data_IF_685634563235
#
_entry.id   IF_685634563235
#
_cell.length_a   1.000
_cell.length_b   1.000
_cell.length_c   1.000
_cell.angle_alpha   90.00
_cell.angle_beta   90.00
_cell.angle_gamma   90.00
#
_symmetry.space_group_name_H-M   'P 1'
#
loop_
_entity.id
_entity.type
_entity.pdbx_description
1 polymer ?
#
# COMPACT_ATOMS: atom_id res chain seq x y z
N UNK A 1 26.49 2.16 -0.97
CA UNK A 1 26.67 4.13 -1.77
C UNK A 1 27.62 4.67 -1.32
N UNK A 2 28.29 4.65 -1.86
CA UNK A 2 29.90 5.43 -1.77
C UNK A 2 30.85 5.92 -3.29
N UNK A 3 29.80 5.92 -4.76
CA UNK A 3 31.03 6.59 -5.49
C UNK A 3 30.32 7.41 -6.65
N UNK A 4 28.79 6.61 -6.89
CA UNK A 4 27.69 7.53 -7.82
C UNK A 4 26.83 8.44 -6.96
N UNK A 5 26.33 8.06 -5.69
CA UNK A 5 25.91 8.96 -4.75
C UNK A 5 26.57 10.54 -4.29
N UNK A 6 28.28 9.94 -4.63
CA UNK A 6 28.88 10.93 -4.00
C UNK A 6 28.85 12.34 -5.26
N UNK A 7 29.18 11.59 -6.37
CA UNK A 7 29.44 12.38 -7.50
C UNK A 7 28.24 13.24 -7.97
N UNK A 8 27.00 12.57 -7.96
CA UNK A 8 25.40 13.01 -7.57
C UNK A 8 25.21 14.08 -6.86
N UNK A 9 25.49 13.67 -5.60
CA UNK A 9 25.60 14.99 -4.53
C UNK A 9 26.69 16.36 -4.71
N UNK A 10 27.78 16.41 -5.66
CA UNK A 10 28.42 17.31 -5.91
C UNK A 10 27.96 18.11 -7.58
N UNK A 11 26.68 17.73 -7.58
CA UNK A 11 26.47 18.28 -8.97
C UNK A 11 24.82 19.10 -8.27
N UNK A 12 24.62 18.55 -7.28
CA UNK A 12 23.02 18.91 -7.05
C UNK A 12 23.19 20.18 -6.41
N UNK A 13 22.12 21.26 -6.75
CA UNK A 13 21.75 22.35 -5.83
C UNK A 13 21.65 22.01 -4.63
N UNK A 14 21.14 22.90 -3.68
CA UNK A 14 21.02 22.57 -2.09
C UNK A 14 19.26 21.98 -2.00
N UNK A 15 18.81 22.82 -2.73
CA UNK A 15 17.37 22.67 -3.31
C UNK A 15 17.06 21.22 -3.59
N UNK A 16 17.55 21.14 -4.73
CA UNK A 16 17.69 19.58 -5.60
C UNK A 16 17.94 18.20 -4.39
N UNK A 17 19.27 18.69 -3.65
CA UNK A 17 19.47 18.00 -2.80
C UNK A 17 18.80 17.19 -1.62
N UNK A 18 17.75 18.18 -1.12
CA UNK A 18 16.89 18.26 -0.66
C UNK A 18 15.34 17.68 -0.80
N UNK A 19 15.13 17.94 -2.02
CA UNK A 19 14.10 17.18 -2.76
C UNK A 19 14.63 15.42 -3.08
N UNK A 20 16.12 15.23 -3.35
CA UNK A 20 16.53 14.05 -3.28
C UNK A 20 16.19 13.25 -1.88
N UNK A 21 16.62 14.22 -0.94
CA UNK A 21 16.42 13.13 0.51
C UNK A 21 15.08 12.86 1.04
N UNK A 22 14.19 13.77 0.47
CA UNK A 22 12.66 13.64 1.01
C UNK A 22 12.23 12.61 0.10
N UNK A 23 12.34 12.02 -0.92
CA UNK A 23 12.47 10.86 -1.48
C UNK A 23 13.16 9.89 -1.60
N UNK A 24 14.37 10.05 -0.97
CA UNK A 24 15.21 8.66 -0.22
C UNK A 24 14.79 8.30 0.45
N UNK A 25 13.72 8.73 1.80
CA UNK A 25 13.55 8.34 3.07
C UNK A 25 13.31 6.80 2.85
N UNK A 26 13.76 6.09 3.47
CA UNK A 26 13.51 4.65 3.52
C UNK A 26 11.97 4.55 4.19
N UNK A 27 10.96 4.25 3.59
CA UNK A 27 9.42 4.31 4.68
C UNK A 27 9.24 3.01 5.48
N UNK A 28 9.16 3.09 6.09
CA UNK A 28 8.63 2.00 7.10
C UNK A 28 7.33 1.31 6.56
N UNK A 29 6.98 0.60 7.08
CA UNK A 29 5.75 -0.29 6.34
C UNK A 29 4.58 0.32 7.05
N UNK A 30 4.68 0.89 8.47
CA UNK A 30 3.73 2.21 8.78
C UNK A 30 3.31 3.23 7.88
N UNK A 31 4.77 3.79 7.43
CA UNK A 31 4.50 5.20 6.58
C UNK A 31 3.79 4.71 5.16
N UNK A 32 4.37 3.49 4.56
CA UNK A 32 3.57 2.96 3.61
C UNK A 32 1.97 2.72 4.17
N UNK A 33 1.60 2.51 4.85
CA UNK A 33 0.04 2.18 5.05
C UNK A 33 -0.59 3.64 5.58
N UNK A 34 -0.01 5.04 5.99
CA UNK A 34 -0.09 6.23 6.28
C UNK A 34 -0.52 6.97 4.74
N UNK A 35 0.34 6.18 4.04
CA UNK A 35 0.40 7.02 2.65
C UNK A 35 -0.46 6.74 1.77
N UNK A 36 -1.12 5.05 2.16
CA UNK A 36 -1.70 4.90 1.07
C UNK A 36 -3.34 5.17 1.51
N UNK A 37 -3.26 5.93 2.54
CA UNK A 37 -4.49 6.72 2.97
C UNK A 37 -4.54 8.55 2.61
N UNK A 38 -3.49 8.77 1.98
CA UNK A 38 -2.93 10.36 1.34
C UNK A 38 -2.99 10.18 -0.25
N UNK A 39 -3.16 8.92 -0.93
CA UNK A 39 -3.36 8.53 -1.86
C UNK A 39 -4.22 9.21 -2.89
N UNK A 40 -4.16 9.44 -4.04
CA UNK A 40 -5.55 9.37 -4.78
C UNK A 40 -6.70 9.08 -5.04
N UNK A 41 -6.44 7.38 -4.47
CA UNK A 41 -7.19 6.60 -3.80
C UNK A 41 -7.69 6.47 -2.79
N UNK A 42 -7.81 7.82 -1.74
CA UNK A 42 -7.85 7.29 -0.59
C UNK A 42 -9.27 7.10 -0.18
N UNK A 43 -10.28 7.47 -0.69
CA UNK A 43 -11.88 7.35 -0.45
C UNK A 43 -11.92 5.83 -1.07
N UNK A 44 -11.50 4.99 -1.70
CA UNK A 44 -11.17 3.68 -1.87
C UNK A 44 -11.10 2.09 -1.01
N UNK A 45 -9.50 3.28 -0.47
CA UNK A 45 -9.30 2.78 0.42
C UNK A 45 -10.53 3.22 2.20
N UNK A 46 -10.62 4.10 2.00
CA UNK A 46 -11.54 4.31 3.44
C UNK A 46 -12.60 2.98 3.34
N UNK A 47 -13.38 2.99 1.76
CA UNK A 47 -14.47 2.21 1.96
C UNK A 47 -14.03 0.66 1.55
N UNK A 48 -12.58 0.67 1.19
CA UNK A 48 -12.31 -0.97 1.32
C UNK A 48 -12.28 -1.27 2.90
N UNK A 49 -11.45 -0.24 4.00
CA UNK A 49 -10.96 -0.55 5.00
C UNK A 49 -12.82 -0.52 6.17
N UNK A 50 -13.40 0.40 5.85
CA UNK A 50 -14.89 0.33 6.39
C UNK A 50 -15.55 -1.08 5.63
N UNK A 51 -15.49 -1.65 4.85
CA UNK A 51 -16.28 -2.97 3.91
C UNK A 51 -15.51 -3.78 5.25
N UNK A 52 -14.48 -4.05 5.24
CA UNK A 52 -13.53 -5.06 5.77
C UNK A 52 -14.03 -5.07 7.33
N UNK A 53 -14.24 -4.20 8.00
CA UNK A 53 -14.69 -3.98 9.56
C UNK A 53 -16.42 -4.73 9.71
N UNK A 54 -17.04 -4.15 8.43
CA UNK A 54 -17.99 -4.38 8.26
C UNK A 54 -18.76 -5.81 8.12
N UNK A 55 -17.71 -6.26 7.34
CA UNK A 55 -17.71 -7.82 6.84
C UNK A 55 -17.18 -8.43 8.34
N UNK A 56 -16.45 -8.07 8.47
CA UNK A 56 -15.75 -8.76 10.16
C UNK A 56 -16.83 -9.01 10.98
N UNK A 57 -17.81 -7.64 11.39
CA UNK A 57 -18.64 -7.84 12.28
C UNK A 57 -19.90 -8.37 12.23
N UNK A 58 -20.12 -8.55 10.48
CA UNK A 58 -20.94 -9.69 10.46
C UNK A 58 -20.45 -10.99 10.24
N UNK A 59 -19.79 -11.47 9.96
CA UNK A 59 -18.72 -12.45 10.41
C UNK A 59 -18.68 -13.45 11.91
N UNK A 60 -18.59 -12.29 12.41
CA UNK A 60 -18.93 -12.45 13.84
C UNK A 60 -20.24 -12.77 14.06
N UNK A 61 -21.07 -11.87 13.70
CA UNK A 61 -22.48 -11.92 13.63
C UNK A 61 -23.15 -13.63 13.22
N UNK A 62 -22.92 -13.86 12.25
CA UNK A 62 -23.02 -15.84 11.46
C UNK A 62 -22.80 -16.21 12.34
N UNK A 63 -21.25 -16.05 13.06
CA UNK A 63 -20.56 -17.39 13.97
C UNK A 63 -22.01 -17.48 14.86
N UNK A 64 -22.43 -16.46 15.63
CA UNK A 64 -23.17 -16.29 16.88
C UNK A 64 -24.30 -16.96 16.42
N UNK A 65 -24.98 -17.06 15.38
CA UNK A 65 -26.46 -17.37 14.79
C UNK A 65 -26.28 -19.35 14.28
N UNK A 66 -24.83 -18.97 13.81
CA UNK A 66 -24.26 -20.69 13.39
C UNK A 66 -24.70 -21.46 14.75
N UNK A 67 -23.75 -20.95 16.04
CA UNK A 67 -23.67 -21.26 17.42
C UNK A 67 -25.31 -21.65 17.34
N UNK A 68 -26.12 -20.58 17.47
CA UNK A 68 -27.36 -20.82 17.67
C UNK A 68 -28.59 -21.64 17.32
N UNK A 69 -28.08 -22.38 16.03
CA UNK A 69 -28.89 -23.18 15.49
C UNK A 69 -29.35 -24.40 15.60
N UNK A 70 -30.30 -25.06 15.48
CA UNK A 70 -30.65 -26.19 16.05
C UNK A 70 -31.33 -26.93 14.69
N UNK A 71 -31.45 -26.50 13.62
CA UNK A 71 -31.67 -26.73 12.57
C UNK A 71 -30.48 -27.22 11.43
N UNK A 72 -30.43 -28.10 10.80
CA UNK A 72 -29.42 -28.46 10.03
C UNK A 72 -29.01 -27.72 9.22
N UNK A 73 -30.42 -27.11 8.53
CA UNK A 73 -30.44 -25.95 7.24
C UNK A 73 -29.95 -24.54 7.47
N UNK A 74 -30.36 -24.34 9.02
CA UNK A 74 -29.88 -23.42 8.84
C UNK A 74 -27.92 -23.35 9.90
N UNK A 75 -27.56 -24.13 10.23
CA UNK A 75 -26.51 -24.72 10.49
C UNK A 75 -25.77 -24.36 8.96
N UNK A 76 -25.65 -24.53 7.53
CA UNK A 76 -25.55 -24.92 6.60
C UNK A 76 -25.87 -23.26 5.74
N UNK A 77 -26.78 -22.56 6.13
CA UNK A 77 -26.86 -21.21 5.65
C UNK A 77 -25.84 -20.40 6.22
N UNK A 78 -26.13 -20.09 8.02
CA UNK A 78 -24.92 -19.87 8.79
C UNK A 78 -23.60 -19.69 8.42
N UNK A 79 -23.08 -21.08 8.54
CA UNK A 79 -21.56 -21.58 8.04
C UNK A 79 -21.34 -21.09 6.46
N UNK A 80 -22.28 -21.00 5.70
CA UNK A 80 -21.89 -20.67 4.29
C UNK A 80 -21.79 -18.98 4.40
N UNK A 81 -22.84 -18.22 5.12
CA UNK A 81 -22.39 -16.85 5.32
C UNK A 81 -21.31 -16.23 5.72
N UNK A 82 -20.86 -17.29 7.21
CA UNK A 82 -19.45 -17.08 7.46
C UNK A 82 -18.35 -16.83 6.74
N UNK A 83 -18.27 -17.81 5.90
CA UNK A 83 -17.15 -18.48 4.77
C UNK A 83 -17.24 -17.46 3.62
N UNK A 84 -18.32 -17.34 2.79
CA UNK A 84 -18.23 -15.68 2.39
C UNK A 84 -17.63 -14.66 2.80
N UNK A 85 -18.12 -14.12 4.19
CA UNK A 85 -17.65 -12.97 4.84
C UNK A 85 -16.09 -12.95 4.98
N UNK A 86 -15.85 -14.24 5.04
CA UNK A 86 -14.26 -14.33 5.87
C UNK A 86 -13.00 -14.42 4.36
N UNK A 87 -14.29 -15.11 3.05
CA UNK A 87 -13.46 -15.06 1.90
C UNK A 87 -13.54 -13.72 1.43
N UNK A 88 -14.53 -12.81 1.55
CA UNK A 88 -14.33 -11.45 0.89
C UNK A 88 -13.33 -10.36 1.79
N UNK A 89 -12.81 -10.51 2.81
CA UNK A 89 -12.34 -9.78 3.76
C UNK A 89 -10.77 -10.53 3.31
N UNK A 90 -10.38 -11.78 2.98
CA UNK A 90 -9.39 -12.05 2.49
C UNK A 90 -9.17 -11.83 1.40
N UNK A 91 -9.79 -11.38 0.47
CA UNK A 91 -9.88 -11.09 -1.12
C UNK A 91 -9.46 -9.63 -0.59
N UNK A 92 -10.26 -8.91 -0.49
CA UNK A 92 -9.76 -7.60 0.42
C UNK A 92 -8.52 -6.64 0.39
N UNK A 93 -7.92 -7.53 1.07
CA UNK A 93 -6.48 -8.00 2.09
C UNK A 93 -5.62 -8.35 1.42
N UNK A 94 -5.84 -9.33 0.73
CA UNK A 94 -4.72 -9.55 -0.93
C UNK A 94 -4.85 -8.06 -1.96
N UNK A 95 -5.62 -7.82 -2.36
CA UNK A 95 -6.07 -6.29 -2.87
C UNK A 95 -4.99 -5.24 -2.37
N UNK A 96 -5.60 -5.45 -1.13
CA UNK A 96 -4.68 -3.96 -0.29
C UNK A 96 -3.52 -3.87 -0.82
N UNK A 97 -2.55 -5.73 -0.33
CA UNK A 97 -1.40 -5.45 0.01
C UNK A 97 -1.03 -5.54 -1.61
N UNK A 98 -1.40 -5.62 -2.39
CA UNK A 98 -0.88 -5.63 -3.97
C UNK A 98 -0.86 -4.33 -4.38
N UNK A 99 -2.28 -3.02 -4.09
CA UNK A 99 -1.88 -1.74 -3.79
C UNK A 99 -1.06 -1.48 -3.39
N UNK A 100 -0.27 -2.17 -2.25
CA UNK A 100 0.74 -1.05 -1.20
C UNK A 100 2.42 -1.44 -2.37
N UNK A 101 2.36 -2.87 -2.50
CA UNK A 101 3.07 -3.20 -3.47
C UNK A 101 3.56 -1.99 -4.73
N UNK A 102 2.24 -2.32 -5.65
CA UNK A 102 1.95 -1.23 -6.59
C UNK A 102 2.78 0.28 -6.31
N UNK A 103 2.29 1.25 -5.08
CA UNK A 103 2.47 2.68 -4.97
C UNK A 103 4.06 2.13 -4.60
N UNK A 104 4.45 1.07 -3.93
CA UNK A 104 6.10 1.34 -3.37
C UNK A 104 6.64 1.13 -5.18
N UNK A 105 6.64 0.36 -5.84
CA UNK A 105 7.18 0.10 -7.04
C UNK A 105 6.91 1.70 -8.05
N UNK A 106 6.44 1.98 -8.03
CA UNK A 106 5.63 3.24 -8.92
C UNK A 106 6.81 4.58 -8.04
N UNK A 107 6.77 4.29 -6.55
CA UNK A 107 8.41 5.15 -5.89
C UNK A 107 9.08 5.12 -6.23
N UNK A 108 9.78 4.01 -6.30
CA UNK A 108 10.93 3.51 -6.43
C UNK A 108 11.54 3.68 -8.44
N UNK A 109 10.41 3.99 -9.21
CA UNK A 109 10.31 4.02 -10.30
C UNK A 109 10.44 5.36 -10.38
N UNK A 110 9.94 5.86 -9.83
CA UNK A 110 10.39 7.86 -9.79
C UNK A 110 11.70 7.99 -9.54
N UNK A 111 12.15 7.53 -8.57
CA UNK A 111 13.49 7.27 -7.58
C UNK A 111 14.63 7.33 -8.30
N UNK A 112 14.47 6.29 -9.66
CA UNK A 112 15.54 6.04 -10.61
C UNK A 112 15.14 6.87 -12.07
N UNK A 113 14.06 7.29 -12.57
CA UNK A 113 13.93 8.36 -13.31
C UNK A 113 14.60 9.45 -12.92
N UNK A 114 14.17 10.08 -11.66
CA UNK A 114 15.47 11.18 -10.85
C UNK A 114 16.58 11.37 -11.25
N UNK A 115 17.15 9.96 -10.80
CA UNK A 115 18.63 10.04 -10.36
C UNK A 115 19.28 9.67 -12.17
N UNK A 116 18.30 8.91 -13.16
CA UNK A 116 18.56 9.48 -14.55
C UNK A 116 18.71 10.86 -14.78
N UNK A 117 17.91 11.46 -14.44
CA UNK A 117 17.85 13.11 -14.74
C UNK A 117 18.99 13.71 -14.63
N UNK A 118 19.09 13.51 -13.24
CA UNK A 118 20.74 14.15 -12.60
C UNK A 118 21.97 13.51 -13.64
N UNK A 119 22.32 12.49 -13.73
CA UNK A 119 23.23 11.94 -14.52
C UNK A 119 23.20 12.54 -15.77
N UNK A 120 22.03 12.64 -16.79
CA UNK A 120 22.22 13.42 -17.78
C UNK A 120 22.68 14.55 -17.69
N UNK A 121 21.91 15.70 -16.75
CA UNK A 121 22.68 16.76 -16.51
C UNK A 121 24.01 16.88 -16.25
N UNK A 122 24.61 16.64 -15.37
CA UNK A 122 26.13 15.80 -15.01
C UNK A 122 26.89 15.63 -16.75
N UNK A 123 26.34 14.54 -17.47
CA UNK A 123 26.84 14.73 -18.37
C UNK A 123 26.97 15.77 -19.21
N UNK A 124 26.19 16.51 -19.51
CA UNK A 124 25.52 17.48 -20.31
C UNK A 124 26.72 19.18 -20.01
N UNK A 125 27.10 18.86 -18.37
CA UNK A 125 27.57 19.93 -17.68
C UNK A 125 29.22 19.73 -18.41
N UNK A 126 30.18 18.45 -18.53
CA UNK A 126 30.80 18.39 -18.57
C UNK A 126 31.75 18.15 -20.34
N UNK A 127 31.13 18.58 -20.87
CA UNK A 127 30.75 19.17 -22.28
C UNK A 127 31.02 20.63 -22.41
#
# INVERSE_FOLDING_TARGET
MTNIDDEIRAVLSAEEMDELEKLTGEQGMFDMIGESFRSKMRYWMILLWGYSIAAFGGAIWATIRFLQATDTKDLAIWGGVWIILILAIMLAKIWYWMELNKNTVVRELKRVELQIAFLAKSIAQQK
#
